data_IF_473307885959
#
_entry.id   IF_473307885959
#
_cell.length_a   1.000
_cell.length_b   1.000
_cell.length_c   1.000
_cell.angle_alpha   90.00
_cell.angle_beta   90.00
_cell.angle_gamma   90.00
#
_symmetry.space_group_name_H-M   'P 1'
#
loop_
_entity.id
_entity.type
_entity.pdbx_description
1 polymer ?
#
# COMPACT_ATOMS: atom_id res chain seq x y z
N UNK A 1 -0.76 -12.51 -7.07
CA UNK A 1 0.64 -12.38 -6.56
C UNK A 1 0.80 -11.16 -5.92
N UNK A 2 1.02 -11.14 -4.70
CA UNK A 2 1.65 -9.57 -4.23
C UNK A 2 2.72 -9.09 -4.90
N UNK A 3 3.52 -10.02 -4.84
CA UNK A 3 4.92 -9.35 -5.43
C UNK A 3 5.54 -8.50 -6.71
N UNK A 4 4.33 -8.80 -7.67
CA UNK A 4 4.26 -8.09 -8.77
C UNK A 4 3.96 -6.51 -8.90
N UNK A 5 3.92 -5.86 -8.05
CA UNK A 5 3.16 -4.68 -7.81
C UNK A 5 5.01 -3.53 -7.79
N UNK A 6 5.90 -4.57 -6.78
CA UNK A 6 7.13 -3.56 -6.59
C UNK A 6 7.95 -3.47 -8.12
N UNK A 7 7.82 -4.72 -8.97
CA UNK A 7 8.20 -4.53 -10.22
C UNK A 7 7.58 -3.73 -11.10
N UNK A 8 5.80 -3.79 -11.17
CA UNK A 8 5.45 -2.71 -12.14
C UNK A 8 5.78 -1.11 -11.72
N UNK A 9 5.74 -0.89 -10.35
CA UNK A 9 6.21 0.30 -10.03
C UNK A 9 8.03 0.98 -10.12
N UNK A 10 8.65 0.00 -10.61
CA UNK A 10 10.21 -0.15 -10.95
C UNK A 10 9.96 0.11 -12.43
N UNK A 11 9.13 -0.60 -13.01
CA UNK A 11 9.13 -0.55 -14.49
C UNK A 11 8.47 0.80 -14.79
N UNK A 12 7.55 1.57 -13.87
CA UNK A 12 6.92 2.34 -14.04
C UNK A 12 7.87 4.21 -14.53
N UNK A 13 9.18 3.88 -13.32
CA UNK A 13 9.80 4.54 -12.72
C UNK A 13 10.55 4.89 -14.30
N UNK A 14 11.11 3.50 -14.69
CA UNK A 14 11.91 3.75 -15.72
C UNK A 14 11.38 3.62 -17.26
N UNK A 15 9.77 3.81 -17.08
CA UNK A 15 9.61 4.95 -18.13
C UNK A 15 9.14 5.94 -17.92
N UNK A 16 8.99 6.47 -16.79
CA UNK A 16 8.14 8.22 -16.24
C UNK A 16 9.59 8.94 -16.76
N UNK A 17 11.01 8.29 -16.13
CA UNK A 17 12.12 8.93 -15.81
C UNK A 17 13.24 8.52 -16.63
N UNK A 18 13.14 8.34 -18.41
CA UNK A 18 14.35 7.51 -18.86
C UNK A 18 15.58 8.21 -18.74
N UNK A 19 15.81 9.69 -18.97
CA UNK A 19 16.78 10.22 -18.70
C UNK A 19 17.93 10.55 -17.34
N UNK A 20 17.15 9.67 -16.22
CA UNK A 20 17.53 9.88 -14.86
C UNK A 20 16.92 8.74 -14.21
N UNK A 21 17.43 7.43 -14.13
CA UNK A 21 16.91 6.80 -13.71
C UNK A 21 17.36 6.16 -12.36
N UNK A 22 18.99 6.50 -12.05
CA UNK A 22 19.65 6.52 -11.36
C UNK A 22 18.90 7.44 -9.97
N UNK A 23 18.52 8.82 -10.10
CA UNK A 23 17.39 9.55 -9.22
C UNK A 23 16.08 8.96 -9.05
N UNK A 24 15.82 8.45 -10.02
CA UNK A 24 14.02 7.72 -9.79
C UNK A 24 14.21 6.52 -8.82
N UNK A 25 15.13 5.65 -9.21
CA UNK A 25 15.30 4.25 -8.24
C UNK A 25 15.82 4.65 -6.92
N UNK A 26 16.94 5.78 -6.71
CA UNK A 26 17.43 6.10 -5.53
C UNK A 26 15.79 6.49 -4.63
N UNK A 27 15.03 7.63 -5.57
CA UNK A 27 14.42 7.67 -4.64
C UNK A 27 12.94 7.31 -4.38
N UNK A 28 12.64 6.24 -5.38
CA UNK A 28 12.14 4.60 -5.17
C UNK A 28 12.51 3.84 -3.69
N UNK A 29 13.44 3.96 -3.57
CA UNK A 29 13.96 3.12 -2.66
C UNK A 29 14.13 3.35 -1.26
N UNK A 30 14.23 4.79 -1.12
CA UNK A 30 14.15 5.99 0.11
C UNK A 30 13.03 5.47 0.15
N UNK A 31 11.65 6.11 -0.55
CA UNK A 31 10.21 5.87 0.00
C UNK A 31 9.98 4.35 0.31
N UNK A 32 10.25 3.42 -0.42
CA UNK A 32 9.90 2.25 0.17
C UNK A 32 10.53 2.05 1.58
N UNK A 33 11.96 2.08 1.69
CA UNK A 33 11.90 2.19 3.29
C UNK A 33 11.75 3.09 4.15
N UNK A 34 11.25 4.14 4.01
CA UNK A 34 10.80 4.80 4.26
C UNK A 34 9.36 4.31 4.98
N UNK A 35 8.57 3.82 3.74
CA UNK A 35 7.19 3.49 4.50
C UNK A 35 7.02 2.12 5.16
N UNK A 36 7.96 1.50 4.88
CA UNK A 36 8.59 0.06 5.79
C UNK A 36 9.13 0.50 7.02
N UNK A 37 9.30 1.35 7.68
CA UNK A 37 9.75 2.10 8.65
C UNK A 37 9.05 2.46 9.45
N UNK A 38 8.21 3.67 8.79
CA UNK A 38 6.54 3.86 9.31
C UNK A 38 5.41 3.27 9.36
N UNK A 39 5.40 1.66 9.03
CA UNK A 39 4.66 0.81 9.20
C UNK A 39 4.95 0.12 10.58
N UNK A 40 6.21 -0.01 10.67
CA UNK A 40 6.63 -0.60 11.54
C UNK A 40 6.62 0.42 12.69
N UNK A 41 6.93 1.35 12.95
CA UNK A 41 6.74 2.56 13.88
C UNK A 41 5.12 2.39 14.27
N UNK A 42 4.39 2.76 13.41
CA UNK A 42 2.88 2.63 13.68
C UNK A 42 2.45 1.31 13.99
N UNK A 43 2.78 0.56 13.39
CA UNK A 43 2.68 -1.23 14.21
C UNK A 43 3.36 -1.44 15.26
N UNK A 44 3.96 -0.70 15.77
CA UNK A 44 4.82 -0.84 16.93
C UNK A 44 4.31 -0.19 18.24
N UNK A 45 3.94 0.53 17.59
CA UNK A 45 3.09 1.78 18.86
C UNK A 45 1.68 1.10 19.12
N UNK A 46 1.06 0.84 18.01
CA UNK A 46 -0.02 0.12 17.92
C UNK A 46 -0.47 -0.81 18.89
N UNK A 47 0.57 -2.04 18.62
CA UNK A 47 1.23 -3.27 19.27
C UNK A 47 1.22 -2.47 21.22
N UNK A 48 2.14 -1.90 20.98
CA UNK A 48 2.74 -1.55 22.74
C UNK A 48 1.26 -0.98 23.43
N UNK A 49 0.37 -0.10 22.97
CA UNK A 49 -0.98 0.67 23.47
C UNK A 49 -1.77 -0.49 23.79
N UNK A 50 -2.00 -1.69 22.71
CA UNK A 50 -3.12 -2.47 22.40
C UNK A 50 -2.86 -3.76 22.56
N UNK A 51 -2.28 -4.20 23.10
CA UNK A 51 -1.34 -5.73 22.48
C UNK A 51 -1.47 -6.14 20.95
N UNK A 52 -1.28 -7.54 20.93
CA UNK A 52 -0.99 -8.31 20.00
C UNK A 52 -2.27 -8.66 19.15
N UNK A 53 -3.61 -7.82 20.03
CA UNK A 53 -4.86 -8.27 19.50
C UNK A 53 -5.25 -7.55 18.54
N UNK A 54 -4.34 -5.98 18.67
CA UNK A 54 -4.41 -4.24 17.44
C UNK A 54 -4.37 -4.85 16.01
N UNK A 55 -3.55 -6.22 15.92
CA UNK A 55 -2.69 -6.49 14.26
C UNK A 55 -4.04 -6.71 13.98
N UNK A 56 -4.83 -7.72 14.57
CA UNK A 56 -6.56 -8.20 13.90
C UNK A 56 -7.36 -7.51 13.87
N UNK A 57 -7.09 -6.37 14.96
CA UNK A 57 -8.31 -5.08 14.40
C UNK A 57 -7.87 -4.54 13.16
N UNK A 58 -7.05 -3.90 12.99
CA UNK A 58 -6.32 -3.22 11.65
C UNK A 58 -6.43 -4.49 10.65
N UNK A 59 -6.69 -5.57 10.64
CA UNK A 59 -6.86 -6.59 9.44
C UNK A 59 -8.41 -6.43 8.95
N UNK A 60 -8.77 -6.27 9.88
CA UNK A 60 -10.60 -6.62 10.11
C UNK A 60 -10.80 -5.51 9.23
N UNK A 61 -10.21 -4.05 9.89
CA UNK A 61 -10.58 -2.29 9.49
C UNK A 61 -10.09 -3.11 7.59
N UNK A 62 -9.39 -3.54 6.91
CA UNK A 62 -8.51 -3.40 5.98
C UNK A 62 -9.56 -4.20 5.28
N UNK A 63 -9.76 -5.17 5.73
CA UNK A 63 -10.63 -6.07 4.90
C UNK A 63 -12.30 -5.49 4.81
N UNK A 64 -12.49 -4.70 5.82
CA UNK A 64 -14.15 -3.84 5.52
C UNK A 64 -14.08 -2.90 4.46
N UNK A 65 -12.61 -2.10 4.55
CA UNK A 65 -12.33 -0.95 3.57
C UNK A 65 -12.14 -1.60 2.26
N UNK A 66 -11.55 -2.82 1.99
CA UNK A 66 -11.67 -3.60 0.54
C UNK A 66 -13.05 -3.86 0.30
N UNK A 67 -13.90 -4.46 1.49
CA UNK A 67 -15.37 -4.52 1.33
C UNK A 67 -16.15 -3.96 0.61
N UNK A 68 -16.19 -2.77 1.14
CA UNK A 68 -16.27 -1.25 1.00
C UNK A 68 -16.43 -0.87 -0.39
N UNK A 69 -14.91 -0.56 -1.05
CA UNK A 69 -14.45 0.06 -2.12
C UNK A 69 -15.04 -0.99 -2.90
N UNK A 70 -14.95 -2.53 -3.12
CA UNK A 70 -15.83 -3.73 -3.88
C UNK A 70 -17.23 -3.12 -4.12
N UNK A 71 -17.82 -3.12 -3.12
CA UNK A 71 -19.51 -2.97 -2.93
C UNK A 71 -20.02 -1.68 -3.68
N UNK A 72 -18.59 -0.68 -3.43
CA UNK A 72 -18.95 0.63 -4.42
C UNK A 72 -18.90 1.06 -6.03
N UNK A 73 -18.15 -0.32 -6.22
CA UNK A 73 -17.53 -0.27 -7.49
C UNK A 73 -18.79 -1.05 -8.51
N UNK A 74 -19.42 -1.74 -7.61
CA UNK A 74 -20.66 -2.56 -7.94
C UNK A 74 -21.79 -1.61 -8.02
N UNK A 75 -22.02 -0.67 -7.02
CA UNK A 75 -23.16 0.09 -7.20
C UNK A 75 -22.91 1.19 -8.33
N UNK A 76 -21.44 1.90 -8.51
CA UNK A 76 -21.23 2.41 -9.93
C UNK A 76 -21.62 1.95 -11.19
N UNK A 77 -21.46 0.26 -11.42
CA UNK A 77 -21.65 -0.36 -12.12
C UNK A 77 -23.69 -0.63 -12.40
N UNK A 78 -24.12 -0.31 -11.17
CA UNK A 78 -25.54 -1.06 -11.58
C UNK A 78 -26.21 0.76 -11.44
N UNK A 79 -25.50 1.81 -11.53
CA UNK A 79 -26.29 3.02 -11.80
C UNK A 79 -25.66 3.36 -13.54
N UNK A 80 -25.05 2.62 -13.80
CA UNK A 80 -24.52 3.07 -15.40
C UNK A 80 -25.28 2.18 -16.33
N UNK A 81 -26.35 1.38 -16.20
CA UNK A 81 -27.63 0.56 -16.63
C UNK A 81 -29.06 1.20 -16.93
#
# INVERSE_FOLDING_TARGET
MYGGVSVALMTWIMTAVPKGIELGSSAYIAIFNLAIALGAYLGGLSVDNYGLNSALFIAVLFILFALLCVFSSRYAKCSAK
#
